data_IF_107724939899
#
_entry.id   IF_107724939899
#
_cell.length_a   1.000
_cell.length_b   1.000
_cell.length_c   1.000
_cell.angle_alpha   90.00
_cell.angle_beta   90.00
_cell.angle_gamma   90.00
#
_symmetry.space_group_name_H-M   'P 1'
#
loop_
_entity.id
_entity.type
_entity.pdbx_description
1 polymer ?
#
# COMPACT_ATOMS: atom_id res chain seq x y z
N UNK A 1 -6.61 -31.24 -4.01
CA UNK A 1 -6.76 -29.91 -3.24
C UNK A 1 -5.31 -29.41 -2.28
N UNK A 2 -4.55 -29.89 -2.34
CA UNK A 2 -3.24 -29.61 -1.51
C UNK A 2 -2.51 -28.51 -2.58
N UNK A 3 -2.42 -28.21 -3.94
CA UNK A 3 -2.28 -27.51 -4.39
C UNK A 3 -2.42 -25.91 -3.91
N UNK A 4 -3.97 -25.89 -3.80
CA UNK A 4 -4.71 -24.42 -3.23
C UNK A 4 -4.26 -24.44 -1.86
N UNK A 5 -4.10 -25.63 -0.75
CA UNK A 5 -3.59 -25.64 0.54
C UNK A 5 -2.10 -25.17 0.74
N UNK A 6 -1.70 -25.50 -0.37
CA UNK A 6 0.09 -24.92 0.41
C UNK A 6 0.18 -23.41 0.07
N UNK A 7 -0.45 -23.23 -1.32
CA UNK A 7 -0.88 -21.72 -1.59
C UNK A 7 -1.55 -20.67 -0.60
N UNK A 8 -2.14 -21.36 0.07
CA UNK A 8 -2.90 -20.61 0.95
C UNK A 8 -2.20 -20.38 2.27
N UNK A 9 -1.26 -21.37 2.66
CA UNK A 9 -0.82 -21.75 3.86
C UNK A 9 0.15 -21.04 3.94
N UNK A 10 1.28 -20.70 2.45
CA UNK A 10 2.12 -19.89 1.87
C UNK A 10 2.00 -18.12 2.54
N UNK A 11 0.79 -17.90 1.98
CA UNK A 11 0.43 -16.36 2.38
C UNK A 11 -0.12 -16.46 3.83
N UNK A 12 -1.14 -16.90 4.41
CA UNK A 12 -1.68 -16.68 5.93
C UNK A 12 0.00 -17.21 6.83
N UNK A 13 1.19 -17.85 6.17
CA UNK A 13 1.75 -18.04 7.28
C UNK A 13 2.72 -16.09 8.11
N UNK A 14 2.54 -15.51 7.05
CA UNK A 14 3.09 -14.60 7.62
C UNK A 14 2.36 -13.27 8.47
N UNK A 15 2.84 -12.93 8.63
CA UNK A 15 2.21 -11.52 9.88
C UNK A 15 1.79 -10.12 9.31
N UNK A 16 1.10 -10.43 9.21
CA UNK A 16 -0.08 -9.81 8.05
C UNK A 16 -0.24 -7.88 8.62
N UNK A 17 -0.43 -7.99 10.28
CA UNK A 17 -0.21 -7.09 10.44
C UNK A 17 0.55 -5.58 10.57
N UNK A 18 2.11 -5.50 10.80
CA UNK A 18 3.03 -5.13 10.82
C UNK A 18 2.64 -4.52 8.97
N UNK A 19 2.61 -5.57 8.09
CA UNK A 19 2.46 -5.15 6.42
C UNK A 19 1.46 -4.33 6.01
N UNK A 20 0.45 -4.40 7.11
CA UNK A 20 -0.96 -3.76 6.66
C UNK A 20 -0.92 -2.35 7.24
N UNK A 21 -0.19 -2.30 8.37
CA UNK A 21 -0.07 -0.91 9.08
C UNK A 21 0.82 -0.14 8.22
N UNK A 22 2.32 -0.55 7.64
CA UNK A 22 3.02 0.11 7.14
C UNK A 22 2.49 0.51 5.65
N UNK A 23 1.70 -0.62 4.86
CA UNK A 23 1.05 -0.40 3.58
C UNK A 23 -0.08 0.78 3.82
N UNK A 24 -0.69 1.08 5.08
CA UNK A 24 -1.81 2.17 5.05
C UNK A 24 -1.28 3.22 5.49
N UNK A 25 0.06 3.40 6.06
CA UNK A 25 0.77 4.64 6.40
C UNK A 25 1.69 4.94 5.07
N UNK A 26 2.06 4.35 4.33
CA UNK A 26 3.02 4.67 3.09
C UNK A 26 1.74 5.43 2.53
N UNK A 27 0.51 5.15 2.16
CA UNK A 27 -0.46 5.42 1.18
C UNK A 27 -1.00 6.71 1.87
N UNK A 28 -1.18 7.10 3.25
CA UNK A 28 -1.24 8.62 3.88
C UNK A 28 -0.30 9.03 3.45
N UNK A 29 1.26 8.66 3.86
CA UNK A 29 2.12 9.90 3.66
C UNK A 29 2.47 9.98 2.40
N UNK A 30 2.02 9.43 1.08
CA UNK A 30 2.61 9.55 0.02
C UNK A 30 1.43 10.25 -0.82
N UNK A 31 -0.50 10.90 -0.08
CA UNK A 31 -1.19 11.37 -0.25
C UNK A 31 -0.68 12.96 -0.25
N UNK A 32 -0.22 13.53 0.71
CA UNK A 32 0.59 14.48 0.72
C UNK A 32 1.27 15.07 -0.43
N UNK A 33 2.18 14.64 -0.59
CA UNK A 33 3.45 14.97 -1.94
C UNK A 33 2.90 14.65 -3.09
N UNK A 34 1.74 13.69 -3.40
CA UNK A 34 1.24 13.23 -4.49
C UNK A 34 -0.51 14.65 -5.13
N UNK A 35 -0.72 15.18 -4.04
CA UNK A 35 -1.70 16.28 -4.03
C UNK A 35 -1.09 17.23 -5.19
N UNK A 36 0.22 18.12 -3.89
CA UNK A 36 1.31 18.94 -4.35
C UNK A 36 1.56 18.66 -5.97
N UNK A 37 2.42 17.77 -5.86
CA UNK A 37 2.86 17.03 -7.36
C UNK A 37 1.95 17.34 -8.44
N UNK A 38 0.73 16.67 -8.50
CA UNK A 38 -0.05 16.83 -9.15
C UNK A 38 -0.63 18.62 -9.19
N UNK A 39 -0.65 19.60 -8.12
CA UNK A 39 -0.75 20.83 -8.70
C UNK A 39 -0.08 21.13 -9.30
N UNK A 40 1.77 20.96 -9.20
CA UNK A 40 2.69 21.92 -9.74
C UNK A 40 2.50 21.14 -10.92
N UNK A 41 2.55 20.12 -11.27
CA UNK A 41 2.56 19.74 -12.92
C UNK A 41 1.22 20.24 -13.59
N UNK A 42 0.44 20.77 -13.09
CA UNK A 42 -1.41 21.11 -12.98
C UNK A 42 -1.19 22.95 -13.69
N UNK A 43 -0.07 23.24 -13.13
CA UNK A 43 0.01 24.96 -12.99
C UNK A 43 -1.06 25.61 -12.36
N UNK A 44 -1.33 24.54 -11.21
CA UNK A 44 -2.19 25.07 -9.88
C UNK A 44 -1.72 25.76 -9.14
N UNK A 45 -2.58 27.09 -7.94
CA UNK A 45 -2.45 27.28 -7.40
C UNK A 45 -1.16 26.41 -6.02
N UNK A 46 -0.30 26.91 -6.06
CA UNK A 46 -0.07 25.86 -4.58
C UNK A 46 0.42 26.43 -3.61
#
# INVERSE_FOLDING_TARGET
>A
MDFITDAFNGIVSFNWEPIFQLTVLALIVIAGPAVVFLLALRGGDL
#
